data_IF_494018744881
#
_entry.id   IF_494018744881
#
_cell.length_a   1.000
_cell.length_b   1.000
_cell.length_c   1.000
_cell.angle_alpha   90.00
_cell.angle_beta   90.00
_cell.angle_gamma   90.00
#
_symmetry.space_group_name_H-M   'P 1'
#
loop_
_entity.id
_entity.type
_entity.pdbx_description
1 polymer ?
#
# COMPACT_ATOMS: atom_id res chain seq x y z
N UNK A 1 5.75 17.16 39.30
CA UNK A 1 5.86 17.84 37.91
C UNK A 1 5.60 19.15 38.02
N UNK A 2 6.77 20.18 37.47
CA UNK A 2 5.80 21.73 37.18
C UNK A 2 4.88 21.27 36.01
N UNK A 3 3.86 22.37 35.88
CA UNK A 3 2.77 22.38 35.09
C UNK A 3 2.70 21.96 33.02
N UNK A 4 4.27 21.82 33.07
CA UNK A 4 4.67 22.01 31.73
C UNK A 4 5.65 20.44 31.44
N UNK A 5 5.82 19.72 32.30
CA UNK A 5 6.48 18.28 32.12
C UNK A 5 5.86 17.00 31.67
N UNK A 6 6.26 16.48 30.86
CA UNK A 6 5.45 15.20 30.09
C UNK A 6 6.18 13.93 30.07
N UNK A 7 6.10 12.56 30.46
CA UNK A 7 6.79 11.59 29.62
C UNK A 7 7.47 12.30 28.59
N UNK A 8 8.47 11.00 28.05
CA UNK A 8 8.40 11.19 26.59
C UNK A 8 7.50 10.27 25.95
N UNK A 9 6.94 9.16 26.37
CA UNK A 9 5.93 8.60 25.55
C UNK A 9 4.84 9.09 25.62
N UNK A 10 4.46 9.96 26.42
CA UNK A 10 3.14 11.57 26.28
C UNK A 10 4.00 12.33 25.15
N UNK A 11 5.06 12.64 25.17
CA UNK A 11 5.48 13.98 24.21
C UNK A 11 5.29 13.88 23.21
N UNK A 12 5.69 11.76 22.83
CA UNK A 12 6.37 11.64 21.34
C UNK A 12 4.52 11.69 20.75
N UNK A 13 3.75 10.99 21.55
CA UNK A 13 2.32 11.52 20.70
C UNK A 13 1.40 12.45 20.26
N UNK A 14 1.89 13.68 21.80
CA UNK A 14 1.77 14.97 21.67
C UNK A 14 1.97 15.37 20.37
N UNK A 15 3.66 15.44 19.85
CA UNK A 15 4.33 15.68 18.67
C UNK A 15 3.64 14.88 17.35
N UNK A 16 3.08 13.63 17.10
CA UNK A 16 2.40 13.14 16.56
C UNK A 16 1.10 13.81 16.13
N UNK A 17 0.81 14.04 17.42
CA UNK A 17 -1.02 14.70 17.26
C UNK A 17 -1.08 15.77 16.54
N UNK A 18 -0.32 16.84 17.17
CA UNK A 18 -0.08 17.92 17.01
C UNK A 18 0.68 18.21 15.34
N UNK A 19 1.77 17.82 15.06
CA UNK A 19 2.46 18.10 14.23
C UNK A 19 2.07 17.32 12.69
N UNK A 20 1.90 16.15 13.17
CA UNK A 20 1.41 15.32 12.24
C UNK A 20 0.00 14.77 11.84
N UNK A 21 -0.35 15.30 12.53
CA UNK A 21 -1.79 14.89 12.67
C UNK A 21 -2.56 13.41 12.88
N UNK A 22 -2.14 12.98 14.01
CA UNK A 22 -1.79 11.46 14.05
C UNK A 22 -3.48 11.43 14.84
N UNK A 23 -4.35 10.84 14.21
CA UNK A 23 -5.40 10.75 15.10
C UNK A 23 -6.40 9.22 15.53
N UNK A 24 -5.07 8.58 15.15
CA UNK A 24 -5.79 6.97 15.53
C UNK A 24 -4.13 6.61 15.25
N UNK A 25 -4.46 5.46 16.41
CA UNK A 25 -3.79 4.62 16.20
C UNK A 25 -4.15 2.72 16.43
N UNK A 26 -3.01 1.98 16.03
CA UNK A 26 -3.32 0.48 16.15
C UNK A 26 -2.37 -0.47 17.41
N UNK A 27 -2.83 -0.74 18.11
CA UNK A 27 -1.99 -1.69 18.66
C UNK A 27 -2.84 -2.71 20.13
N UNK A 28 -2.22 -3.01 20.88
CA UNK A 28 -2.48 -3.29 22.14
C UNK A 28 -1.45 -3.16 23.35
N UNK A 29 -2.24 -2.54 24.64
CA UNK A 29 -1.51 -1.81 25.43
C UNK A 29 -1.02 -3.45 26.42
N UNK A 30 0.39 -2.62 27.37
CA UNK A 30 0.94 -3.68 28.24
C UNK A 30 1.77 -3.46 28.70
N UNK A 31 2.47 -3.46 30.08
CA UNK A 31 3.43 -2.99 30.85
C UNK A 31 4.70 -2.18 30.21
N UNK A 32 5.40 -2.58 28.92
CA UNK A 32 6.54 -1.94 28.41
C UNK A 32 5.97 -0.71 27.30
N UNK A 33 4.98 -0.65 26.77
CA UNK A 33 4.42 0.34 26.24
C UNK A 33 3.54 1.37 27.05
N UNK A 34 2.82 1.24 27.88
CA UNK A 34 2.31 1.96 29.07
C UNK A 34 2.74 3.76 28.89
N UNK A 35 3.54 3.95 28.90
CA UNK A 35 3.99 5.79 28.50
C UNK A 35 3.59 6.14 27.32
N UNK A 36 3.35 5.45 25.93
CA UNK A 36 2.93 5.60 24.83
C UNK A 36 1.23 5.83 25.37
N UNK A 37 0.91 4.54 25.91
CA UNK A 37 -0.73 4.77 25.92
C UNK A 37 -1.15 5.75 26.70
N UNK A 38 -0.55 6.31 28.02
CA UNK A 38 -0.89 7.61 28.84
C UNK A 38 -0.92 8.84 27.55
N UNK A 39 0.58 9.27 26.78
CA UNK A 39 0.06 9.87 25.68
C UNK A 39 -1.30 9.83 25.03
N UNK A 40 -1.43 8.72 24.27
CA UNK A 40 -2.54 8.61 23.53
C UNK A 40 -4.25 9.01 24.40
N UNK A 41 -4.10 8.52 25.81
CA UNK A 41 -4.98 9.14 26.65
C UNK A 41 -5.46 10.69 26.49
N UNK A 42 -4.04 11.23 26.76
CA UNK A 42 -4.16 12.91 26.97
C UNK A 42 -4.27 13.57 26.05
N UNK A 43 -3.95 13.67 24.67
CA UNK A 43 -4.04 14.02 23.65
C UNK A 43 -5.17 13.09 22.72
N UNK A 44 -6.24 12.83 23.24
CA UNK A 44 -7.36 12.84 22.43
C UNK A 44 -7.09 11.70 21.02
N UNK A 45 -6.02 10.99 21.07
CA UNK A 45 -5.61 9.73 19.71
C UNK A 45 -6.57 8.89 20.12
N UNK A 46 -7.13 8.42 18.98
CA UNK A 46 -7.96 7.35 19.61
C UNK A 46 -7.03 6.07 19.20
N UNK A 47 -6.86 5.05 20.32
CA UNK A 47 -6.28 4.08 20.39
C UNK A 47 -7.83 2.64 20.00
N UNK A 48 -7.02 1.87 18.52
CA UNK A 48 -7.67 0.87 18.34
C UNK A 48 -6.99 -0.24 18.79
N UNK A 49 -7.77 -1.21 19.63
CA UNK A 49 -7.15 -2.30 20.38
C UNK A 49 -7.67 -3.53 19.52
N UNK A 50 -6.98 -4.16 18.35
CA UNK A 50 -7.15 -5.49 17.70
C UNK A 50 -6.99 -6.94 18.74
N UNK A 51 -7.17 -7.89 18.30
CA UNK A 51 -7.37 -9.33 18.87
C UNK A 51 -5.79 -9.64 18.91
N UNK A 52 -4.83 -9.25 17.88
CA UNK A 52 -3.35 -9.93 17.49
C UNK A 52 -2.39 -8.51 17.03
N UNK A 53 -1.24 -8.57 17.22
CA UNK A 53 -0.38 -7.37 16.70
C UNK A 53 -0.55 -7.76 14.80
N UNK A 54 -0.83 -8.52 14.67
CA UNK A 54 -0.81 -8.99 13.42
C UNK A 54 -2.29 -8.23 12.73
N UNK A 55 -2.75 -8.13 13.56
CA UNK A 55 -4.29 -7.24 13.00
C UNK A 55 -4.21 -6.01 13.31
N UNK A 56 -3.42 -5.31 14.25
CA UNK A 56 -3.20 -4.12 13.98
C UNK A 56 -2.47 -3.70 12.78
N UNK A 57 -1.27 -4.20 12.56
CA UNK A 57 -0.51 -3.71 11.06
C UNK A 57 -1.38 -4.18 10.05
N UNK A 58 -2.17 -4.86 9.64
CA UNK A 58 -3.15 -5.11 8.72
C UNK A 58 -4.26 -4.05 8.51
N UNK A 59 -4.79 -3.58 10.38
CA UNK A 59 -6.34 -2.16 10.12
C UNK A 59 -5.25 -1.04 10.25
N UNK A 60 -3.90 -0.87 10.19
CA UNK A 60 -3.00 0.48 10.00
C UNK A 60 -2.89 0.71 8.52
N UNK A 61 -2.43 -0.83 7.83
CA UNK A 61 -2.64 -0.54 6.31
C UNK A 61 -3.41 -0.37 5.96
N UNK A 62 -4.74 -0.84 6.12
CA UNK A 62 -6.18 -0.55 5.37
C UNK A 62 -6.48 1.00 5.93
N UNK A 63 -6.75 1.61 6.87
CA UNK A 63 -6.48 3.24 6.96
C UNK A 63 -5.76 3.77 6.46
N UNK A 64 -4.10 3.36 6.39
CA UNK A 64 -3.17 3.95 5.32
C UNK A 64 -3.85 4.25 4.13
N UNK A 65 -4.14 3.07 3.40
CA UNK A 65 -5.03 3.29 1.74
C UNK A 65 -5.97 3.88 1.85
N UNK A 66 -6.83 4.32 2.26
CA UNK A 66 -7.72 4.90 2.09
C UNK A 66 -7.92 6.21 2.59
N UNK A 67 -7.33 6.41 3.52
CA UNK A 67 -6.31 7.92 3.96
C UNK A 67 -5.70 8.39 3.28
N UNK A 68 -4.19 7.99 2.93
CA UNK A 68 -2.61 8.58 2.29
C UNK A 68 -2.00 8.89 2.85
N UNK A 69 -2.41 8.82 4.24
CA UNK A 69 -1.61 8.99 5.77
C UNK A 69 -1.33 7.69 6.23
N UNK A 70 -0.03 8.21 6.77
CA UNK A 70 0.81 6.61 7.36
C UNK A 70 -0.17 6.17 8.37
N UNK A 71 -0.28 4.69 8.72
CA UNK A 71 -0.79 3.97 9.72
C UNK A 71 0.32 3.82 10.55
N UNK A 72 -0.38 4.44 12.00
CA UNK A 72 0.42 3.93 13.00
C UNK A 72 0.14 2.77 13.92
N UNK A 73 1.24 2.29 14.21
CA UNK A 73 1.22 1.50 15.05
C UNK A 73 1.80 1.62 16.59
N UNK A 74 1.55 1.17 18.14
CA UNK A 74 2.18 1.36 19.04
C UNK A 74 2.04 0.10 19.34
N UNK A 75 3.22 -0.14 19.73
CA UNK A 75 3.28 -2.25 19.66
C UNK A 75 3.88 -2.37 21.07
N UNK A 76 3.79 -3.06 21.64
CA UNK A 76 4.74 -3.61 22.92
C UNK A 76 6.05 -4.60 22.32
N UNK A 77 6.96 -4.41 23.25
CA UNK A 77 8.53 -4.92 23.07
C UNK A 77 8.50 -6.67 22.69
N UNK A 78 9.39 -7.17 22.22
CA UNK A 78 9.39 -8.76 22.11
C UNK A 78 8.05 -8.99 20.60
N UNK A 79 6.90 -10.27 21.33
CA UNK A 79 6.18 -10.48 20.74
C UNK A 79 5.73 -9.79 20.17
N UNK A 80 4.99 -8.25 20.57
CA UNK A 80 4.34 -7.47 19.99
C UNK A 80 4.50 -7.20 18.34
N UNK A 81 6.39 -7.00 18.52
CA UNK A 81 7.02 -6.78 17.31
C UNK A 81 6.63 -7.46 16.35
N UNK A 82 7.17 -9.10 16.80
CA UNK A 82 7.02 -9.97 16.14
C UNK A 82 6.16 -10.40 15.55
N UNK A 83 4.89 -10.41 16.31
CA UNK A 83 3.20 -10.81 15.69
C UNK A 83 2.61 -9.84 14.14
N UNK A 84 3.97 -8.54 14.35
CA UNK A 84 3.39 -7.65 13.37
C UNK A 84 3.96 -7.42 12.43
N UNK A 85 5.74 -8.32 12.08
CA UNK A 85 6.02 -8.41 11.16
C UNK A 85 5.77 -8.32 9.66
N UNK A 86 4.62 -9.76 9.30
CA UNK A 86 3.76 -9.95 8.47
C UNK A 86 3.05 -8.77 7.73
N UNK A 87 2.18 -7.91 8.37
CA UNK A 87 1.69 -6.79 7.81
C UNK A 87 2.34 -5.29 7.33
N UNK A 88 3.57 -5.39 8.54
CA UNK A 88 4.79 -4.58 8.32
C UNK A 88 5.42 -4.66 6.79
N UNK A 89 5.66 -5.93 6.39
CA UNK A 89 6.45 -6.91 5.15
C UNK A 89 5.49 -6.11 4.19
N UNK A 90 4.29 -6.67 4.33
CA UNK A 90 3.43 -6.70 2.84
C UNK A 90 3.26 -4.76 2.74
N UNK A 91 2.91 -4.35 3.88
CA UNK A 91 3.23 -2.52 3.81
C UNK A 91 4.58 -1.95 3.19
N UNK A 92 5.52 -2.71 3.45
CA UNK A 92 6.82 -2.61 2.98
C UNK A 92 6.57 -2.92 1.27
N UNK A 93 6.47 -4.09 0.80
CA UNK A 93 6.15 -4.11 -0.30
C UNK A 93 5.47 -3.49 -1.41
N UNK A 94 4.18 -3.16 -0.76
CA UNK A 94 3.17 -2.46 -1.66
C UNK A 94 3.49 -1.13 -1.76
N UNK A 95 4.82 -0.24 -1.18
CA UNK A 95 5.07 0.91 -0.77
C UNK A 95 4.25 1.32 -0.19
N UNK A 96 4.30 1.25 0.87
CA UNK A 96 2.92 1.76 1.87
C UNK A 96 3.35 2.01 3.52
N UNK A 97 2.82 3.88 3.46
CA UNK A 97 3.97 4.30 4.55
C UNK A 97 2.58 3.88 5.91
N UNK A 98 3.81 3.32 6.85
CA UNK A 98 3.49 3.10 8.18
C UNK A 98 4.30 3.52 9.24
N UNK A 99 4.11 3.51 10.22
CA UNK A 99 5.12 4.56 11.36
C UNK A 99 4.54 3.33 12.59
N UNK A 100 5.43 2.37 13.09
CA UNK A 100 5.53 1.23 14.16
C UNK A 100 6.92 1.74 15.20
N UNK A 101 5.84 2.16 16.25
CA UNK A 101 6.84 2.64 17.89
C UNK A 101 6.29 1.66 18.77
N UNK A 102 7.67 1.23 19.23
CA UNK A 102 7.28 -0.21 19.64
C UNK A 102 8.43 0.52 21.20
N UNK A 103 8.16 -0.11 22.27
CA UNK A 103 8.62 0.20 23.17
C UNK A 103 9.97 -1.33 23.32
N UNK A 104 10.99 -0.94 23.76
CA UNK A 104 11.91 -2.38 24.08
C UNK A 104 12.14 -2.53 25.57
N UNK A 105 13.68 -3.51 25.61
CA UNK A 105 13.98 -3.98 26.89
C UNK A 105 14.47 -2.73 27.89
N UNK A 106 14.84 -2.17 28.90
CA UNK A 106 15.37 -1.53 29.77
C UNK A 106 17.19 -1.27 29.06
N UNK A 107 17.23 -0.09 29.00
CA UNK A 107 18.83 0.54 28.25
C UNK A 107 20.19 -0.09 29.49
N UNK A 108 20.12 -0.57 30.53
CA UNK A 108 20.61 -1.13 31.36
C UNK A 108 20.65 -2.54 30.98
N UNK A 109 19.95 -3.83 30.07
CA UNK A 109 19.61 -4.60 29.71
C UNK A 109 19.32 -5.33 28.01
N UNK A 110 19.95 -3.82 27.03
CA UNK A 110 19.54 -4.00 25.88
C UNK A 110 20.75 -4.75 25.27
N UNK A 111 20.49 -5.80 24.36
CA UNK A 111 22.01 -6.34 24.06
C UNK A 111 22.49 -7.77 24.71
N UNK A 112 22.30 -7.44 26.03
CA UNK A 112 22.87 -8.62 27.08
C UNK A 112 22.50 -9.63 27.42
N UNK A 113 21.06 -10.46 26.85
CA UNK A 113 20.58 -11.22 26.85
C UNK A 113 20.10 -11.80 28.84
N UNK A 114 20.17 -10.75 29.46
CA UNK A 114 19.73 -10.92 30.85
C UNK A 114 18.50 -11.78 31.31
N UNK A 115 17.56 -12.05 30.22
CA UNK A 115 16.02 -12.28 30.31
C UNK A 115 15.33 -11.77 30.85
N UNK A 116 15.34 -10.08 30.65
CA UNK A 116 14.23 -9.57 30.71
C UNK A 116 13.06 -9.87 30.00
N UNK A 117 11.91 -9.38 30.83
CA UNK A 117 10.63 -9.91 29.63
C UNK A 117 10.39 -9.55 28.39
N UNK A 118 9.86 -9.92 27.39
CA UNK A 118 10.10 -9.91 26.05
C UNK A 118 11.38 -9.23 25.20
N UNK A 119 12.42 -10.26 25.96
CA UNK A 119 13.75 -9.44 25.22
C UNK A 119 14.04 -10.22 23.99
N UNK A 120 14.84 -9.18 23.23
CA UNK A 120 15.31 -9.69 21.89
C UNK A 120 16.78 -9.10 22.00
N UNK A 121 17.90 -9.49 21.00
CA UNK A 121 19.33 -9.41 21.29
C UNK A 121 19.08 -8.52 20.49
N UNK A 122 18.70 -7.81 19.71
CA UNK A 122 18.05 -6.46 18.70
C UNK A 122 17.31 -6.52 17.94
N UNK A 123 15.96 -5.51 18.91
CA UNK A 123 14.78 -5.56 18.28
C UNK A 123 14.76 -4.76 16.65
N UNK A 124 15.12 -3.61 16.79
CA UNK A 124 15.73 -2.91 15.64
C UNK A 124 16.34 -3.33 14.34
N UNK A 125 17.27 -4.48 14.38
CA UNK A 125 17.79 -5.69 13.05
C UNK A 125 16.54 -6.84 12.85
N UNK A 126 15.63 -6.73 13.96
CA UNK A 126 14.76 -7.39 13.47
C UNK A 126 13.63 -6.46 11.87
N UNK A 127 13.67 -5.14 12.43
CA UNK A 127 12.60 -4.50 11.68
C UNK A 127 13.82 -4.25 10.34
N UNK A 128 15.13 -3.76 10.33
CA UNK A 128 15.88 -3.62 9.14
C UNK A 128 15.23 -4.36 7.95
N UNK A 129 14.57 -5.88 8.06
CA UNK A 129 14.48 -6.42 6.58
C UNK A 129 13.18 -5.86 6.08
N UNK A 130 12.21 -4.89 6.96
CA UNK A 130 11.02 -5.19 6.30
C UNK A 130 10.65 -3.48 6.34
N UNK A 131 11.47 -2.66 6.84
CA UNK A 131 11.40 -1.10 6.98
C UNK A 131 12.23 -0.15 5.77
N UNK A 132 11.87 1.08 5.39
CA UNK A 132 12.85 1.89 5.31
C UNK A 132 13.97 1.64 6.03
N UNK A 133 13.89 2.10 7.17
CA UNK A 133 14.90 2.44 8.54
C UNK A 133 14.11 1.75 10.05
N UNK A 134 14.92 1.36 10.74
CA UNK A 134 14.28 0.54 11.86
C UNK A 134 15.75 1.02 13.12
N UNK A 135 15.15 1.61 14.44
CA UNK A 135 16.11 2.31 15.00
C UNK A 135 15.98 1.99 16.52
N UNK A 136 16.91 1.72 17.40
CA UNK A 136 16.90 1.94 18.85
C UNK A 136 17.22 3.29 19.41
N UNK A 137 16.11 3.96 19.67
CA UNK A 137 16.44 5.65 20.61
C UNK A 137 16.65 5.57 22.25
N UNK A 138 17.94 5.95 22.66
CA UNK A 138 18.46 5.57 23.57
C UNK A 138 18.35 7.34 24.16
N UNK A 139 18.17 8.02 23.33
CA UNK A 139 18.56 9.22 23.88
C UNK A 139 17.00 10.25 23.71
N UNK A 140 16.12 10.43 24.26
CA UNK A 140 15.24 11.12 23.92
C UNK A 140 14.78 12.21 22.98
N UNK A 141 16.05 13.17 22.72
CA UNK A 141 16.70 14.24 22.34
C UNK A 141 16.81 14.09 20.72
N UNK A 142 16.52 12.98 20.51
CA UNK A 142 16.89 12.51 18.56
C UNK A 142 15.20 12.17 18.11
N UNK A 143 14.77 12.02 18.92
CA UNK A 143 13.25 11.56 18.58
C UNK A 143 11.99 12.59 17.53
N UNK A 144 12.21 13.33 17.47
CA UNK A 144 11.73 14.81 16.86
C UNK A 144 12.70 14.56 15.42
N UNK A 145 13.48 14.35 15.31
CA UNK A 145 14.41 14.29 14.04
C UNK A 145 14.31 13.36 13.42
N UNK A 146 14.00 12.14 14.31
CA UNK A 146 13.70 10.29 13.61
C UNK A 146 12.33 10.63 13.26
N UNK A 147 11.29 11.17 13.92
CA UNK A 147 9.79 11.33 13.33
C UNK A 147 9.68 11.87 12.35
N UNK A 148 10.60 12.92 11.90
CA UNK A 148 10.38 13.50 10.97
C UNK A 148 11.18 12.76 9.89
N UNK A 149 12.01 12.72 9.84
CA UNK A 149 12.50 11.50 8.94
C UNK A 149 12.32 10.44 8.07
N UNK A 150 11.25 9.63 9.19
CA UNK A 150 10.23 9.16 9.35
C UNK A 150 9.01 9.51 8.56
N UNK A 151 8.59 10.44 8.31
CA UNK A 151 7.38 11.15 7.85
C UNK A 151 7.77 11.47 6.29
N UNK A 152 9.45 11.84 6.35
CA UNK A 152 10.00 12.66 4.89
C UNK A 152 9.89 11.39 4.33
N UNK A 153 10.09 10.23 4.71
CA UNK A 153 9.95 8.29 3.99
C UNK A 153 8.81 8.83 2.99
N UNK A 154 7.62 8.78 3.85
CA UNK A 154 6.22 8.42 3.85
C UNK A 154 5.76 9.75 2.10
N UNK A 155 6.69 10.96 2.36
CA UNK A 155 6.17 11.92 1.68
C UNK A 155 6.91 12.47 0.21
N UNK A 156 8.22 12.06 0.45
CA UNK A 156 9.01 12.75 -0.50
C UNK A 156 9.99 11.76 -1.37
N UNK A 157 10.14 10.17 -0.80
CA UNK A 157 10.80 8.94 -1.54
C UNK A 157 9.46 7.87 -1.51
N UNK A 158 10.24 7.03 -2.03
CA UNK A 158 8.89 6.05 -2.30
C UNK A 158 8.70 5.58 -0.66
N UNK A 159 7.00 5.31 -0.19
CA UNK A 159 7.02 4.89 1.09
C UNK A 159 7.11 3.80 1.24
N UNK A 160 7.66 3.84 2.86
CA UNK A 160 8.02 2.46 3.57
C UNK A 160 7.46 2.62 4.87
N UNK A 161 7.30 1.26 5.26
CA UNK A 161 7.45 1.40 6.90
C UNK A 161 8.27 2.00 7.40
N UNK A 162 8.33 2.34 8.57
CA UNK A 162 9.72 2.61 9.27
C UNK A 162 9.07 2.03 11.17
N UNK A 163 10.30 1.69 11.33
CA UNK A 163 10.04 1.28 13.07
C UNK A 163 11.13 2.08 13.63
N UNK A 164 10.54 2.48 15.10
CA UNK A 164 11.43 2.99 16.60
C UNK A 164 11.12 2.31 17.37
N UNK A 165 12.08 1.79 17.67
CA UNK A 165 12.37 1.25 19.13
C UNK A 165 12.77 2.11 20.00
N UNK A 166 12.05 1.82 21.06
CA UNK A 166 12.12 3.29 22.25
C UNK A 166 12.47 2.16 24.11
N UNK A 167 13.43 2.30 24.71
CA UNK A 167 13.60 1.74 25.53
C UNK A 167 12.27 2.13 27.11
N UNK A 168 12.11 1.03 27.33
CA UNK A 168 10.67 1.61 28.37
C UNK A 168 11.27 2.70 29.41
N UNK A 169 12.08 2.09 29.89
CA UNK A 169 13.08 3.50 30.58
C UNK A 169 13.03 5.20 30.52
N UNK A 170 13.61 5.54 29.17
CA UNK A 170 13.58 6.20 28.39
C UNK A 170 12.07 6.77 28.23
N UNK A 171 11.10 5.80 28.00
CA UNK A 171 9.80 6.41 27.58
C UNK A 171 8.94 7.04 28.95
N UNK A 172 9.61 6.62 29.98
CA UNK A 172 9.48 6.70 31.39
C UNK A 172 10.23 8.22 31.99
N UNK A 173 10.99 8.92 31.58
CA UNK A 173 11.54 10.08 31.31
C UNK A 173 11.08 11.17 31.47
N UNK A 174 11.63 12.19 32.57
CA UNK A 174 10.41 13.28 32.13
C UNK A 174 11.02 14.63 31.07
N UNK A 175 10.33 14.81 30.02
CA UNK A 175 11.38 15.97 28.84
C UNK A 175 9.90 17.23 28.81
N UNK A 176 10.92 18.34 28.87
CA UNK A 176 9.55 19.05 27.81
C UNK A 176 9.27 18.75 26.75
N UNK A 177 7.72 19.39 26.16
CA UNK A 177 7.62 18.80 24.88
C UNK A 177 8.22 19.18 23.80
N UNK A 178 7.90 18.32 23.06
CA UNK A 178 8.65 18.41 21.62
C UNK A 178 8.48 19.20 20.75
N UNK A 179 9.64 20.20 20.87
CA UNK A 179 9.22 21.68 20.03
C UNK A 179 9.73 21.53 18.43
N UNK A 180 8.94 21.37 17.48
CA UNK A 180 9.54 21.11 15.95
C UNK A 180 8.37 21.75 15.17
N UNK A 181 9.09 22.38 14.59
CA UNK A 181 8.68 22.70 12.94
C UNK A 181 8.70 21.19 11.77
N UNK A 182 7.46 21.58 11.08
CA UNK A 182 7.53 20.41 10.42
C UNK A 182 7.74 21.70 8.63
N UNK A 183 9.12 20.43 8.30
CA UNK A 183 9.67 20.69 7.48
C UNK A 183 8.36 20.59 5.86
N UNK A 184 8.06 21.28 5.02
CA UNK A 184 7.50 21.34 3.83
C UNK A 184 8.09 20.18 3.40
N UNK A 185 7.48 19.34 2.97
CA UNK A 185 8.23 17.83 2.44
C UNK A 185 8.14 18.11 0.82
N UNK A 186 9.03 18.25 0.05
CA UNK A 186 8.73 18.66 -1.78
C UNK A 186 8.86 17.40 -2.26
N UNK A 187 8.16 17.23 -3.20
CA UNK A 187 8.31 16.11 -4.07
C UNK A 187 9.17 16.15 -5.05
N UNK A 188 10.34 15.35 -6.43
CA UNK A 188 11.00 15.75 -6.66
C UNK A 188 9.94 15.64 -8.06
N UNK A 189 10.40 16.16 -8.99
CA UNK A 189 10.36 16.13 -10.61
C UNK A 189 11.48 16.09 -11.72
N UNK A 190 11.29 15.46 -12.79
CA UNK A 190 11.85 14.76 -13.61
C UNK A 190 12.66 16.07 -13.57
N UNK A 191 13.99 16.21 -14.49
CA UNK A 191 14.99 17.26 -15.53
C UNK A 191 14.00 17.72 -16.57
N UNK A 192 13.39 19.08 -16.99
CA UNK A 192 13.34 19.46 -17.85
C UNK A 192 13.74 18.69 -19.28
N UNK A 193 15.01 18.81 -19.45
CA UNK A 193 15.85 18.18 -20.70
C UNK A 193 15.13 16.62 -20.80
N UNK A 194 15.07 15.71 -20.20
CA UNK A 194 14.27 14.16 -19.91
C UNK A 194 13.44 14.30 -20.16
N UNK A 195 12.40 15.50 -19.52
CA UNK A 195 10.74 15.82 -20.30
C UNK A 195 10.75 15.62 -21.50
N UNK A 196 11.41 16.46 -22.04
CA UNK A 196 11.60 16.77 -23.90
C UNK A 196 11.67 15.73 -24.28
N UNK A 197 12.85 14.81 -24.23
CA UNK A 197 13.16 13.61 -24.65
C UNK A 197 12.39 12.32 -24.42
N UNK A 198 11.59 12.84 -23.48
CA UNK A 198 10.62 11.65 -23.43
C UNK A 198 8.75 12.42 -24.06
N UNK A 199 9.02 13.32 -24.38
CA UNK A 199 7.46 14.06 -25.60
C UNK A 199 8.06 13.46 -26.79
N UNK A 200 9.21 13.49 -27.20
CA UNK A 200 9.48 13.45 -28.52
C UNK A 200 9.68 11.85 -29.25
N UNK A 201 9.89 11.46 -27.72
CA UNK A 201 9.65 9.47 -28.24
C UNK A 201 7.63 9.41 -28.20
N UNK A 202 7.02 10.13 -27.23
CA UNK A 202 5.88 9.91 -27.39
C UNK A 202 4.86 10.21 -28.28
N UNK A 203 5.29 11.47 -28.64
CA UNK A 203 4.89 12.32 -30.00
C UNK A 203 5.34 11.57 -31.10
N UNK A 204 6.20 10.64 -31.25
CA UNK A 204 6.10 9.71 -32.10
C UNK A 204 5.54 8.21 -32.57
N UNK A 205 5.15 8.24 -31.20
CA UNK A 205 3.92 6.96 -30.91
C UNK A 205 2.60 6.64 -32.33
N UNK A 206 2.82 5.07 -32.58
CA UNK A 206 1.81 5.01 -33.44
C UNK A 206 0.76 4.49 -32.61
N UNK A 207 1.00 3.06 -31.57
CA UNK A 207 0.42 2.46 -31.02
C UNK A 207 0.62 2.39 -29.55
N UNK A 208 0.57 3.80 -28.24
CA UNK A 208 0.98 3.47 -27.48
C UNK A 208 0.17 3.06 -26.42
N UNK A 209 0.69 2.97 -25.41
CA UNK A 209 0.40 2.24 -24.21
C UNK A 209 0.81 2.76 -22.81
N UNK A 210 -0.25 2.75 -21.52
CA UNK A 210 0.18 3.56 -20.64
C UNK A 210 -0.02 2.36 -19.68
N UNK A 211 1.07 2.05 -18.72
CA UNK A 211 0.71 0.95 -17.84
C UNK A 211 1.28 2.08 -15.84
N UNK A 212 0.33 1.74 -15.41
CA UNK A 212 -0.11 2.89 -14.12
C UNK A 212 -0.09 1.53 -12.85
N UNK A 213 0.73 2.28 -12.23
CA UNK A 213 0.90 1.63 -10.67
C UNK A 213 0.69 2.06 -9.35
N UNK A 214 0.70 1.69 -8.13
CA UNK A 214 0.49 2.03 -7.03
C UNK A 214 1.15 3.68 -6.71
N UNK A 215 2.35 4.17 -7.24
CA UNK A 215 2.87 5.66 -7.70
C UNK A 215 2.09 6.58 -8.20
N UNK A 216 1.02 6.15 -8.79
CA UNK A 216 -0.48 6.94 -9.06
C UNK A 216 -1.49 6.92 -8.75
N UNK A 217 -1.33 7.22 -7.23
CA UNK A 217 -2.75 6.48 -6.35
C UNK A 217 -3.61 8.05 -6.49
N UNK A 218 -2.60 9.16 -6.26
CA UNK A 218 -2.71 10.37 -6.02
C UNK A 218 -2.71 11.33 -7.12
N UNK A 219 -2.32 10.63 -8.93
CA UNK A 219 -2.22 11.03 -10.28
C UNK A 219 -3.55 11.17 -11.15
N UNK A 220 -4.69 10.86 -10.48
CA UNK A 220 -5.47 10.30 -11.52
C UNK A 220 -6.16 10.92 -12.89
N UNK A 221 -6.15 12.35 -12.29
CA UNK A 221 -6.42 13.37 -13.25
C UNK A 221 -5.10 13.30 -14.11
N UNK A 222 -3.39 13.79 -13.99
CA UNK A 222 -2.78 13.35 -14.46
C UNK A 222 -2.70 12.42 -15.51
N UNK A 223 -2.97 11.30 -15.10
CA UNK A 223 -3.24 10.05 -15.62
C UNK A 223 -4.27 10.00 -16.85
N UNK A 224 -5.22 10.33 -16.74
CA UNK A 224 -6.79 10.82 -17.30
C UNK A 224 -6.13 11.90 -18.83
N UNK A 225 -5.34 12.84 -18.31
CA UNK A 225 -5.42 13.81 -19.50
C UNK A 225 -3.66 13.36 -20.31
N UNK A 226 -2.92 12.37 -19.82
CA UNK A 226 -1.77 11.95 -20.23
C UNK A 226 -2.36 10.74 -21.16
N UNK A 227 -3.41 10.14 -20.87
CA UNK A 227 -3.91 9.04 -21.47
C UNK A 227 -4.99 9.19 -22.98
N UNK A 228 -5.32 10.78 -22.47
CA UNK A 228 -6.08 10.91 -23.56
C UNK A 228 -5.49 12.09 -24.66
N UNK A 229 -4.34 13.01 -24.40
CA UNK A 229 -3.19 13.26 -25.21
C UNK A 229 -2.85 12.46 -26.27
N UNK A 230 -2.47 11.52 -25.68
CA UNK A 230 -1.85 10.18 -26.58
C UNK A 230 -3.14 9.78 -27.06
N UNK A 231 -4.41 9.68 -27.28
CA UNK A 231 -4.88 8.28 -27.13
C UNK A 231 -4.99 6.87 -26.83
N UNK A 232 -4.63 6.60 -25.81
CA UNK A 232 -3.79 5.60 -25.01
C UNK A 232 -4.49 4.98 -24.35
N UNK A 233 -4.54 3.67 -24.48
CA UNK A 233 -5.10 2.64 -23.20
C UNK A 233 -4.32 2.37 -22.03
N UNK A 234 -4.67 2.79 -21.01
CA UNK A 234 -4.34 2.69 -19.90
C UNK A 234 -4.48 0.98 -18.62
N UNK A 235 -3.60 0.01 -18.93
CA UNK A 235 -3.86 -1.20 -17.57
C UNK A 235 -3.53 -0.58 -16.47
N UNK A 236 -4.37 -0.86 -15.48
CA UNK A 236 -3.69 -0.42 -14.08
C UNK A 236 -3.41 -1.82 -12.87
N UNK A 237 -1.72 -1.63 -12.63
CA UNK A 237 -1.30 -3.24 -11.67
C UNK A 237 -2.98 -2.58 -10.52
N UNK A 238 -2.26 -3.87 -9.74
CA UNK A 238 -2.91 -4.06 -8.49
C UNK A 238 -3.20 -3.01 -7.72
N UNK A 239 -2.33 -2.26 -7.14
CA UNK A 239 -2.40 -1.26 -6.50
C UNK A 239 -2.90 0.12 -7.11
N UNK A 240 -3.16 0.10 -8.56
CA UNK A 240 -3.67 1.46 -8.92
C UNK A 240 -4.88 0.95 -9.66
N UNK A 241 -5.88 -0.22 -8.96
CA UNK A 241 -7.04 -0.19 -9.75
C UNK A 241 -7.93 0.92 -8.49
N UNK A 242 -8.66 1.99 -9.58
CA UNK A 242 -9.79 2.94 -9.25
C UNK A 242 -9.04 4.23 -9.89
N UNK A 243 -7.69 4.11 -10.17
CA UNK A 243 -6.72 5.07 -9.98
C UNK A 243 -7.58 6.11 -11.33
N UNK A 244 -7.88 5.65 -12.52
CA UNK A 244 -8.67 5.56 -13.43
C UNK A 244 -9.69 4.81 -13.24
N UNK A 245 -10.70 5.88 -13.57
CA UNK A 245 -12.50 4.85 -12.93
C UNK A 245 -12.34 3.97 -14.02
N UNK A 246 -12.99 2.82 -13.85
CA UNK A 246 -13.60 1.68 -14.55
C UNK A 246 -14.18 2.37 -16.02
N UNK A 247 -15.29 3.30 -15.46
CA UNK A 247 -15.66 3.37 -16.53
C UNK A 247 -15.11 4.60 -17.57
N UNK A 248 -14.01 5.11 -17.58
CA UNK A 248 -13.54 5.71 -18.45
C UNK A 248 -13.13 4.96 -19.78
N UNK A 249 -12.78 5.72 -21.00
CA UNK A 249 -13.28 4.84 -22.08
C UNK A 249 -11.86 4.26 -22.68
N UNK A 250 -10.60 4.75 -22.05
CA UNK A 250 -9.06 4.12 -22.08
C UNK A 250 -9.05 3.75 -20.64
N UNK A 251 -9.74 3.05 -20.43
CA UNK A 251 -9.27 2.35 -18.80
C UNK A 251 -9.50 0.94 -19.30
N UNK A 252 -7.93 0.26 -20.02
CA UNK A 252 -8.62 -1.53 -19.63
C UNK A 252 -8.74 -1.97 -18.62
N UNK A 253 -8.24 -1.63 -17.14
CA UNK A 253 -8.18 -1.91 -15.94
C UNK A 253 -7.19 -3.08 -15.60
N UNK A 254 -7.17 -3.77 -14.80
CA UNK A 254 -5.94 -4.99 -14.27
C UNK A 254 -5.83 -6.41 -15.01
N UNK A 255 -6.05 -5.79 -16.50
CA UNK A 255 -5.84 -7.06 -17.81
C UNK A 255 -4.30 -7.04 -18.01
N UNK A 256 -4.09 -7.02 -17.50
CA UNK A 256 -2.15 -6.92 -17.71
C UNK A 256 -1.39 -9.12 -17.34
N UNK A 257 -2.27 -9.44 -16.34
CA UNK A 257 -2.18 -10.82 -16.17
C UNK A 257 -2.30 -12.00 -17.72
N UNK A 258 -3.31 -11.53 -18.46
CA UNK A 258 -3.52 -12.28 -19.53
C UNK A 258 -2.23 -11.50 -20.47
N UNK A 259 -2.17 -13.23 -20.71
CA UNK A 259 -0.39 -13.38 -21.70
C UNK A 259 -0.96 -13.00 -23.49
N UNK A 260 -2.33 -12.40 -23.82
CA UNK A 260 -2.47 -11.90 -24.76
C UNK A 260 -2.25 -10.68 -24.81
N UNK A 261 -3.11 -9.80 -23.58
CA UNK A 261 -2.44 -8.25 -23.42
C UNK A 261 -0.88 -8.12 -23.22
N UNK A 262 -0.26 -9.23 -22.50
CA UNK A 262 1.17 -8.84 -22.47
C UNK A 262 1.62 -9.08 -23.57
N UNK A 263 1.22 -9.40 -25.02
CA UNK A 263 1.68 -9.57 -26.03
C UNK A 263 1.79 -8.48 -26.58
N UNK A 264 0.41 -8.04 -26.71
CA UNK A 264 -0.10 -6.75 -27.46
C UNK A 264 0.31 -6.00 -26.87
N UNK A 265 0.86 -5.67 -25.44
CA UNK A 265 1.71 -4.68 -25.24
C UNK A 265 3.25 -4.58 -25.08
N UNK A 266 4.20 -5.92 -25.51
CA UNK A 266 5.13 -6.36 -25.89
C UNK A 266 5.88 -6.15 -27.32
N UNK A 267 4.18 -5.60 -28.23
CA UNK A 267 4.41 -5.68 -29.40
C UNK A 267 4.37 -3.93 -30.01
N UNK A 268 3.64 -3.11 -28.73
CA UNK A 268 3.47 -1.52 -28.99
C UNK A 268 4.93 -1.18 -28.93
N UNK A 269 4.91 0.23 -30.05
CA UNK A 269 5.90 0.85 -30.27
C UNK A 269 7.04 1.86 -29.68
N UNK A 270 5.59 2.20 -28.58
CA UNK A 270 5.96 3.71 -27.32
C UNK A 270 5.46 2.57 -26.05
N UNK A 271 5.56 2.31 -24.88
CA UNK A 271 4.64 2.21 -23.80
C UNK A 271 5.20 2.97 -22.64
N UNK A 272 4.44 3.71 -21.48
CA UNK A 272 4.86 4.27 -20.66
C UNK A 272 4.29 3.84 -19.42
N UNK A 273 5.41 3.36 -18.37
CA UNK A 273 4.95 2.81 -17.36
C UNK A 273 5.54 4.10 -16.26
N UNK A 274 4.45 4.20 -15.29
CA UNK A 274 4.41 4.70 -14.22
C UNK A 274 4.35 4.20 -12.94
N UNK A 275 5.16 4.70 -12.32
CA UNK A 275 5.29 4.24 -10.45
C UNK A 275 4.54 2.60 -10.16
N UNK A 276 5.28 1.96 -10.74
CA UNK A 276 4.91 0.35 -10.82
C UNK A 276 6.05 -0.20 -10.96
N UNK A 277 6.51 -1.45 -9.96
CA UNK A 277 7.64 -2.07 -9.99
C UNK A 277 7.29 -3.75 -11.33
N UNK A 278 6.07 -3.48 -11.73
CA UNK A 278 5.41 -4.84 -12.82
C UNK A 278 5.80 -5.87 -11.70
N UNK A 279 5.35 -6.04 -11.16
CA UNK A 279 5.66 -7.22 -10.39
C UNK A 279 4.88 -8.60 -10.47
N UNK A 280 5.30 -9.98 -9.71
CA UNK A 280 4.52 -11.15 -10.77
C UNK A 280 3.58 -11.43 -9.76
N UNK A 281 3.13 -10.72 -9.61
CA UNK A 281 1.18 -10.22 -9.11
C UNK A 281 0.60 -9.60 -10.01
N UNK A 282 1.36 -8.67 -10.98
CA UNK A 282 0.91 -7.87 -12.01
C UNK A 282 0.65 -8.57 -13.23
N UNK A 283 1.75 -9.23 -13.37
CA UNK A 283 2.35 -10.26 -14.51
C UNK A 283 1.29 -11.59 -14.71
N UNK A 284 1.34 -12.12 -13.97
CA UNK A 284 1.48 -13.88 -13.75
C UNK A 284 1.97 -14.73 -14.79
N UNK A 285 2.81 -14.41 -14.91
CA UNK A 285 3.54 -15.17 -15.90
C UNK A 285 5.29 -16.42 -15.51
N UNK A 286 5.00 -17.03 -14.59
CA UNK A 286 6.42 -17.03 -14.05
C UNK A 286 7.54 -16.33 -13.72
N UNK A 287 7.07 -15.34 -13.29
CA UNK A 287 8.41 -14.32 -13.17
C UNK A 287 9.49 -13.38 -14.17
N UNK A 288 8.35 -13.34 -15.57
CA UNK A 288 9.05 -13.33 -16.83
C UNK A 288 9.10 -11.54 -16.92
N UNK A 289 9.93 -11.19 -17.13
CA UNK A 289 10.10 -9.65 -17.36
C UNK A 289 9.20 -9.20 -18.49
N UNK A 290 8.49 -8.53 -18.98
CA UNK A 290 7.88 -8.20 -20.55
C UNK A 290 9.06 -7.71 -21.19
N UNK A 291 8.82 -8.15 -22.29
CA UNK A 291 10.04 -7.95 -23.47
C UNK A 291 9.46 -7.32 -24.32
N UNK A 292 9.71 -5.52 -24.39
CA UNK A 292 8.85 -4.85 -24.82
C UNK A 292 10.05 -4.35 -26.43
N UNK A 293 9.58 -4.34 -27.61
CA UNK A 293 9.90 -4.39 -28.77
C UNK A 293 9.97 -2.86 -29.27
N UNK A 294 9.24 -1.92 -28.74
CA UNK A 294 8.86 -0.67 -29.03
C UNK A 294 10.30 0.62 -28.02
N UNK A 295 9.58 1.81 -27.88
CA UNK A 295 10.73 2.39 -26.71
C UNK A 295 10.02 2.74 -25.42
N UNK A 296 10.51 2.34 -24.60
CA UNK A 296 10.22 2.49 -23.17
C UNK A 296 10.47 3.62 -22.15
N UNK A 297 9.55 4.47 -22.09
CA UNK A 297 9.47 5.90 -21.06
C UNK A 297 9.46 5.58 -19.10
N UNK A 298 9.87 5.27 -19.07
CA UNK A 298 9.81 4.99 -17.38
C UNK A 298 9.64 5.92 -16.55
N UNK A 299 8.60 6.59 -15.41
CA UNK A 299 8.32 7.36 -14.51
C UNK A 299 8.34 6.59 -13.32
N UNK A 300 9.36 6.88 -12.46
CA UNK A 300 9.07 6.46 -10.88
C UNK A 300 9.92 7.69 -9.87
N UNK A 301 9.37 7.86 -8.92
CA UNK A 301 10.17 8.13 -7.61
C UNK A 301 11.26 7.60 -7.05
N UNK A 302 11.24 6.12 -7.06
CA UNK A 302 12.98 5.63 -6.78
C UNK A 302 13.94 5.22 -7.82
N UNK A 303 14.75 5.57 -7.95
CA UNK A 303 15.48 5.43 -8.80
C UNK A 303 16.25 4.06 -9.34
N UNK A 304 16.03 3.43 -8.17
CA UNK A 304 16.14 1.74 -8.24
C UNK A 304 15.31 0.99 -9.09
N UNK A 305 13.64 1.85 -9.04
CA UNK A 305 13.42 1.13 -9.68
C UNK A 305 12.82 1.17 -11.13
N UNK A 306 13.55 2.29 -11.83
CA UNK A 306 13.77 2.85 -12.72
C UNK A 306 14.25 1.95 -14.06
N UNK A 307 15.05 1.01 -13.36
CA UNK A 307 15.76 -0.01 -14.30
C UNK A 307 15.23 -1.22 -13.79
N UNK A 308 14.85 -1.77 -12.54
CA UNK A 308 14.12 -3.02 -12.55
C UNK A 308 13.17 -3.63 -13.65
N UNK A 309 13.95 -4.43 -14.18
CA UNK A 309 12.58 -5.48 -14.82
C UNK A 309 12.48 -4.68 -16.30
N UNK A 310 12.66 -3.43 -16.66
CA UNK A 310 12.60 -2.84 -17.71
C UNK A 310 13.70 -2.34 -18.16
N UNK A 311 14.39 -1.88 -19.59
CA UNK A 311 15.56 -1.28 -20.16
C UNK A 311 14.74 0.10 -20.71
N UNK A 312 14.95 1.20 -19.85
CA UNK A 312 13.78 2.61 -20.56
C UNK A 312 14.58 2.83 -21.67
N UNK A 313 14.30 3.34 -22.74
CA UNK A 313 14.75 4.43 -23.17
C UNK A 313 14.69 6.01 -22.86
N UNK A 314 13.75 6.03 -22.13
CA UNK A 314 13.74 7.23 -21.28
C UNK A 314 13.57 7.11 -19.70
N UNK A 315 14.35 7.43 -18.59
CA UNK A 315 13.87 7.59 -17.37
C UNK A 315 13.59 8.93 -16.91
N UNK A 316 12.47 8.68 -16.17
CA UNK A 316 11.72 10.62 -15.61
C UNK A 316 11.98 9.89 -13.97
N UNK A 317 13.21 10.37 -13.13
CA UNK A 317 12.78 10.11 -11.97
C UNK A 317 12.22 11.35 -11.36
N UNK A 318 11.30 10.81 -10.83
CA UNK A 318 10.43 12.11 -10.12
C UNK A 318 9.11 11.72 -9.50
N UNK A 319 8.01 12.32 -8.93
CA UNK A 319 6.41 11.90 -8.49
C UNK A 319 5.69 11.33 -9.53
N UNK A 320 5.09 11.19 -10.25
CA UNK A 320 4.31 10.70 -11.03
C UNK A 320 2.91 11.36 -11.17
N UNK A 321 2.69 12.57 -10.56
CA UNK A 321 1.58 13.74 -10.85
C UNK A 321 2.54 14.60 -11.57
N UNK A 322 3.49 15.22 -10.58
CA UNK A 322 4.75 16.29 -11.17
C UNK A 322 5.14 15.94 -12.76
N UNK A 323 5.79 15.08 -12.66
CA UNK A 323 6.07 14.52 -14.24
C UNK A 323 5.07 14.22 -15.45
N UNK A 324 3.99 13.75 -15.02
CA UNK A 324 3.20 13.51 -16.31
C UNK A 324 2.33 14.32 -16.50
N UNK A 325 2.25 15.81 -15.42
CA UNK A 325 1.66 16.72 -16.01
C UNK A 325 2.64 17.82 -16.69
N UNK A 326 3.68 17.48 -16.18
CA UNK A 326 5.16 18.60 -17.60
C UNK A 326 4.88 17.99 -18.53
N UNK A 327 5.52 16.84 -18.57
CA UNK A 327 5.53 15.64 -19.92
C UNK A 327 3.73 16.43 -21.00
N UNK A 328 2.88 16.32 -20.39
CA UNK A 328 1.53 15.99 -20.87
C UNK A 328 1.46 17.54 -21.69
N UNK A 329 1.74 18.45 -21.01
CA UNK A 329 2.01 20.21 -21.57
C UNK A 329 2.81 19.80 -23.25
N UNK A 330 3.56 19.23 -23.50
CA UNK A 330 4.85 18.85 -24.20
C UNK A 330 3.89 17.79 -25.21
N UNK A 331 2.74 17.10 -25.16
CA UNK A 331 2.11 16.25 -26.29
C UNK A 331 1.54 17.24 -27.28
N UNK A 332 1.86 16.73 -28.52
CA UNK A 332 0.86 16.74 -29.40
C UNK A 332 -0.25 15.76 -29.56
N UNK A 333 -1.56 16.80 -28.85
CA UNK A 333 -2.90 15.59 -28.70
C UNK A 333 -3.36 14.96 -30.00
N UNK A 334 -3.63 13.51 -30.24
CA UNK A 334 -4.16 13.03 -31.08
C UNK A 334 -5.36 12.84 -31.28
N UNK A 335 -6.15 12.63 -32.44
CA UNK A 335 -7.66 12.32 -32.45
C UNK A 335 -7.76 11.07 -33.57
N UNK A 336 -7.96 10.25 -32.36
CA UNK A 336 -7.95 8.95 -32.43
C UNK A 336 -8.90 8.13 -31.89
N UNK A 337 -9.22 7.04 -32.68
CA UNK A 337 -10.43 5.95 -31.41
C UNK A 337 -9.70 4.68 -31.01
N UNK A 338 -8.53 4.29 -31.49
CA UNK A 338 -7.53 3.47 -31.41
C UNK A 338 -7.32 2.58 -29.65
N UNK A 339 -7.37 3.75 -29.00
CA UNK A 339 -6.98 3.50 -27.79
C UNK A 339 -8.12 3.20 -26.98
N UNK A 340 -9.36 3.39 -27.17
CA UNK A 340 -10.47 3.45 -26.68
C UNK A 340 -10.94 1.59 -27.38
N UNK A 341 -10.86 1.42 -27.99
CA UNK A 341 -11.00 0.54 -29.16
C UNK A 341 -10.11 -1.21 -28.47
N UNK A 342 -8.52 -0.90 -28.63
CA UNK A 342 -7.72 -1.28 -27.36
C UNK A 342 -7.86 -1.79 -26.01
N UNK A 343 -8.36 -0.36 -25.31
CA UNK A 343 -8.92 -0.95 -24.09
C UNK A 343 -10.00 -1.63 -23.63
N UNK A 344 -11.20 -1.72 -24.40
CA UNK A 344 -12.30 -2.19 -24.69
C UNK A 344 -12.22 -3.96 -24.83
N UNK A 345 -11.54 -4.45 -26.11
CA UNK A 345 -10.78 -5.42 -26.83
C UNK A 345 -10.19 -6.38 -25.28
N UNK A 346 -9.50 -5.78 -24.93
CA UNK A 346 -8.64 -6.06 -23.37
C UNK A 346 -9.68 -6.74 -22.20
N UNK A 347 -10.31 -5.34 -22.03
CA UNK A 347 -11.53 -5.96 -20.75
C UNK A 347 -12.62 -7.05 -21.35
N UNK A 348 -13.03 -7.25 -22.37
CA UNK A 348 -13.93 -8.07 -23.18
C UNK A 348 -12.60 -9.72 -23.06
N UNK A 349 -11.36 -9.26 -23.31
CA UNK A 349 -10.84 -10.50 -23.05
C UNK A 349 -10.57 -10.95 -21.95
N UNK A 350 -10.42 -10.42 -20.74
CA UNK A 350 -10.65 -10.58 -19.26
C UNK A 350 -11.71 -11.36 -19.01
N UNK A 351 -12.92 -10.53 -19.32
CA UNK A 351 -14.02 -11.57 -18.17
C UNK A 351 -14.47 -12.27 -19.81
N UNK A 352 -14.02 -12.59 -20.37
CA UNK A 352 -13.79 -14.10 -21.23
C UNK A 352 -13.52 -14.96 -20.89
N UNK A 353 -11.96 -14.56 -19.94
CA UNK A 353 -10.86 -15.58 -20.02
C UNK A 353 -11.49 -15.76 -17.82
N UNK A 354 -12.11 -15.54 -17.60
CA UNK A 354 -12.77 -15.74 -16.30
C UNK A 354 -13.30 -17.28 -15.79
N UNK A 355 -12.95 -17.36 -15.15
CA UNK A 355 -13.33 -19.15 -14.49
C UNK A 355 -14.97 -19.41 -14.47
N UNK A 356 -15.83 -19.64 -15.19
CA UNK A 356 -16.97 -20.17 -15.30
C UNK A 356 -17.14 -20.46 -13.74
N UNK A 357 -16.95 -20.87 -13.30
CA UNK A 357 -17.23 -21.21 -11.93
C UNK A 357 -17.25 -19.72 -11.11
N UNK A 358 -16.28 -19.06 -11.25
CA UNK A 358 -16.55 -17.69 -10.48
C UNK A 358 -17.77 -16.43 -11.02
N UNK A 359 -17.97 -16.52 -12.53
CA UNK A 359 -18.94 -15.74 -13.14
C UNK A 359 -19.86 -15.25 -12.22
N UNK A 360 -20.77 -16.16 -11.94
CA UNK A 360 -22.49 -15.95 -11.28
C UNK A 360 -22.23 -15.34 -10.43
N UNK A 361 -20.84 -15.54 -9.30
CA UNK A 361 -21.11 -14.83 -8.11
C UNK A 361 -20.42 -13.51 -8.25
N UNK A 362 -19.43 -12.87 -9.43
CA UNK A 362 -18.96 -11.79 -9.25
C UNK A 362 -20.08 -11.32 -9.97
N UNK A 363 -20.63 -11.60 -11.13
CA UNK A 363 -22.08 -10.76 -11.53
C UNK A 363 -22.58 -10.34 -10.31
N UNK A 364 -23.32 -11.15 -9.51
CA UNK A 364 -23.72 -10.87 -8.28
C UNK A 364 -23.36 -9.65 -7.12
N UNK A 365 -22.25 -9.30 -7.12
CA UNK A 365 -21.34 -8.48 -6.35
C UNK A 365 -21.18 -7.33 -7.37
N UNK A 366 -21.15 -7.45 -8.64
CA UNK A 366 -20.85 -6.22 -9.50
C UNK A 366 -22.24 -5.66 -9.44
N UNK A 367 -23.22 -6.62 -9.67
CA UNK A 367 -24.90 -6.22 -9.38
C UNK A 367 -25.01 -5.52 -7.96
N UNK A 368 -24.65 -5.61 -7.05
CA UNK A 368 -25.04 -5.14 -5.66
C UNK A 368 -24.06 -4.30 -4.81
N UNK A 369 -22.56 -3.84 -5.55
CA UNK A 369 -21.37 -3.04 -4.55
C UNK A 369 -21.96 -1.66 -5.06
N UNK A 370 -22.01 -1.02 -4.30
CA UNK A 370 -22.38 0.65 -4.46
C UNK A 370 -21.13 0.92 -4.84
N UNK A 371 -20.87 2.20 -5.87
CA UNK A 371 -20.04 2.64 -6.99
C UNK A 371 -19.00 3.35 -5.85
N UNK A 372 -19.35 3.57 -4.44
CA UNK A 372 -18.32 3.93 -3.70
C UNK A 372 -17.90 3.18 -2.43
N UNK A 373 -18.41 2.02 -2.85
CA UNK A 373 -17.22 0.60 -2.00
C UNK A 373 -16.45 0.69 -1.61
N UNK A 374 -15.42 0.09 -0.45
CA UNK A 374 -14.21 -0.18 -0.45
C UNK A 374 -14.42 -1.73 -0.44
N UNK A 375 -13.49 -2.19 -1.13
CA UNK A 375 -13.63 -3.87 -1.19
C UNK A 375 -11.62 -4.37 -0.63
N UNK A 376 -12.15 -4.86 0.17
CA UNK A 376 -10.67 -5.66 0.65
C UNK A 376 -10.72 -7.28 0.71
N UNK A 377 -9.47 -7.59 0.17
CA UNK A 377 -9.27 -9.35 -0.50
C UNK A 377 -8.32 -9.81 0.34
N UNK A 378 -8.36 -10.67 0.20
CA UNK A 378 -7.79 -11.51 0.37
C UNK A 378 -6.94 -12.51 -0.19
N UNK A 379 -6.21 -13.65 -0.41
CA UNK A 379 -5.49 -14.09 -1.77
C UNK A 379 -6.56 -15.45 -1.16
N UNK A 380 -7.68 -15.57 -2.24
CA UNK A 380 -8.40 -16.27 -2.66
C UNK A 380 -9.10 -16.21 -4.17
N UNK A 381 -9.39 -17.73 -4.55
CA UNK A 381 -9.83 -17.89 -6.15
C UNK A 381 -10.61 -16.94 -6.13
N UNK A 382 -11.95 -16.40 -5.75
CA UNK A 382 -12.85 -15.72 -6.16
C UNK A 382 -12.53 -14.51 -5.85
N UNK A 383 -11.17 -13.64 -5.35
CA UNK A 383 -10.87 -12.20 -5.27
C UNK A 383 -9.72 -11.91 -6.60
N UNK A 384 -8.96 -13.04 -6.81
CA UNK A 384 -8.43 -13.24 -7.99
C UNK A 384 -8.63 -13.03 -9.17
N UNK A 385 -9.83 -13.32 -9.71
CA UNK A 385 -11.15 -12.96 -10.42
C UNK A 385 -11.89 -11.71 -10.31
N UNK A 386 -11.71 -11.24 -8.81
CA UNK A 386 -12.25 -10.60 -8.42
C UNK A 386 -11.68 -8.83 -9.08
N UNK A 387 -10.54 -9.21 -9.21
CA UNK A 387 -9.08 -7.86 -9.55
C UNK A 387 -9.33 -7.16 -10.99
N UNK A 388 -9.94 -8.23 -11.80
CA UNK A 388 -10.39 -7.70 -13.42
C UNK A 388 -11.90 -7.69 -13.36
N UNK A 389 -12.38 -8.34 -12.75
CA UNK A 389 -13.93 -8.50 -12.86
C UNK A 389 -14.63 -6.95 -12.40
N UNK A 390 -14.68 -7.12 -10.98
CA UNK A 390 -15.15 -6.11 -10.38
C UNK A 390 -14.95 -4.40 -10.60
N UNK A 391 -15.58 -3.40 -10.67
CA UNK A 391 -15.57 -1.98 -11.43
C UNK A 391 -15.29 -1.62 -10.24
N UNK A 392 -13.57 -0.74 -10.61
CA UNK A 392 -13.58 0.43 -9.32
C UNK A 392 -13.49 1.92 -9.66
N UNK A 393 -14.43 2.74 -9.28
CA UNK A 393 -14.71 3.73 -9.64
C UNK A 393 -13.94 5.41 -9.06
N UNK A 394 -13.08 4.78 -7.97
CA UNK A 394 -12.04 5.67 -6.94
C UNK A 394 -11.10 5.23 -6.77
N UNK A 395 -10.19 6.17 -6.75
CA UNK A 395 -8.90 5.74 -6.02
C UNK A 395 -9.20 5.44 -4.35
N UNK A 396 -8.32 4.56 -4.07
CA UNK A 396 -8.27 4.29 -2.35
C UNK A 396 -9.39 3.11 -2.11
N UNK A 397 -9.86 2.67 -2.99
CA UNK A 397 -11.36 1.96 -2.65
C UNK A 397 -10.96 0.26 -2.67
N UNK A 398 -9.94 -0.13 -3.20
CA UNK A 398 -9.54 -1.40 -3.04
C UNK A 398 -8.09 -1.61 -2.65
N UNK A 399 -8.55 -2.76 -1.89
CA UNK A 399 -7.55 -2.98 -0.62
C UNK A 399 -6.79 -4.76 -1.06
N UNK A 400 -5.84 -4.95 -1.15
CA UNK A 400 -5.34 -6.93 -1.73
C UNK A 400 -3.78 -6.75 -1.00
N UNK A 401 -3.41 -8.00 -0.81
CA UNK A 401 -2.23 -8.02 -0.28
C UNK A 401 -1.22 -8.16 -1.94
N UNK A 402 -0.88 -7.37 -2.71
CA UNK A 402 -0.14 -7.77 -4.34
C UNK A 402 1.31 -8.15 -3.46
N UNK A 403 1.94 -7.18 -2.95
CA UNK A 403 3.39 -7.41 -2.82
C UNK A 403 3.57 -8.49 -2.15
N UNK A 404 3.49 -8.72 -1.11
CA UNK A 404 3.79 -9.73 -0.18
C UNK A 404 2.94 -11.23 -0.17
N UNK A 405 1.55 -11.35 -0.90
CA UNK A 405 0.73 -12.23 -0.75
C UNK A 405 0.21 -12.63 0.31
N UNK A 406 0.21 -11.79 1.27
CA UNK A 406 -0.36 -12.33 2.63
C UNK A 406 -1.78 -12.99 2.59
N UNK A 407 -1.85 -14.00 3.50
CA UNK A 407 -3.33 -14.40 4.10
C UNK A 407 -4.02 -13.71 5.11
N UNK A 408 -4.80 -13.84 5.57
CA UNK A 408 -5.88 -13.42 6.38
C UNK A 408 -5.93 -11.38 6.73
N UNK A 409 -5.36 -11.22 5.61
CA UNK A 409 -5.27 -9.47 5.59
C UNK A 409 -6.60 -9.22 5.46
N UNK A 410 -7.85 -9.67 4.72
CA UNK A 410 -9.34 -9.01 4.45
C UNK A 410 -9.46 -8.17 5.76
N UNK A 411 -10.22 -9.20 6.52
CA UNK A 411 -11.06 -9.01 7.63
C UNK A 411 -10.28 -7.08 8.41
N UNK A 412 -9.10 -7.61 8.53
CA UNK A 412 -8.52 -6.67 9.26
C UNK A 412 -7.94 -5.24 8.78
N UNK A 413 -7.71 -5.22 7.31
CA UNK A 413 -7.73 -4.17 6.27
C UNK A 413 -9.07 -3.29 6.50
N UNK A 414 -10.32 -4.87 6.21
CA UNK A 414 -11.56 -3.61 6.18
C UNK A 414 -11.79 -3.03 7.33
N UNK A 415 -11.37 -3.49 8.31
CA UNK A 415 -11.93 -3.01 9.93
C UNK A 415 -11.57 -1.82 9.69
N UNK A 416 -9.66 -1.61 9.85
CA UNK A 416 -8.76 -0.23 9.73
C UNK A 416 -9.55 0.99 8.21
N UNK A 417 -9.93 0.45 7.10
CA UNK A 417 -10.72 1.14 5.94
C UNK A 417 -11.96 1.84 6.43
N UNK A 418 -12.83 0.83 7.61
CA UNK A 418 -14.38 1.47 8.08
C UNK A 418 -13.90 2.56 8.95
N UNK A 419 -13.15 2.54 9.55
CA UNK A 419 -12.60 4.12 10.44
C UNK A 419 -12.13 4.50 10.03
N UNK A 420 -11.48 4.86 8.83
CA UNK A 420 -11.25 5.83 8.02
C UNK A 420 -12.49 6.26 7.14
N UNK A 421 -12.79 5.37 6.68
CA UNK A 421 -14.11 6.06 5.82
C UNK A 421 -15.57 5.37 6.28
N UNK A 422 -16.07 5.79 7.44
CA UNK A 422 -16.70 5.13 8.36
C UNK A 422 -18.65 5.62 7.61
N UNK A 423 -19.15 6.26 6.43
CA UNK A 423 -19.90 6.24 5.88
C UNK A 423 -19.89 5.53 4.45
N UNK A 424 -18.86 4.91 3.73
CA UNK A 424 -18.75 3.92 3.02
C UNK A 424 -19.13 2.95 3.40
N UNK A 425 -19.72 1.67 2.42
CA UNK A 425 -19.80 0.56 2.55
C UNK A 425 -18.33 -0.35 2.30
N UNK A 426 -18.42 -1.16 3.08
CA UNK A 426 -17.22 -1.90 2.99
C UNK A 426 -17.49 -3.55 2.92
N UNK A 427 -17.07 -4.28 1.60
CA UNK A 427 -16.99 -5.70 1.49
C UNK A 427 -15.34 -6.16 1.20
N UNK A 428 -15.15 -7.30 2.48
CA UNK A 428 -14.08 -7.78 2.50
C UNK A 428 -14.77 -9.35 1.87
N UNK A 429 -13.91 -9.93 1.11
CA UNK A 429 -13.54 -11.24 0.67
C UNK A 429 -12.52 -11.99 0.97
N UNK A 430 -12.73 -13.31 1.70
CA UNK A 430 -11.83 -14.18 1.96
C UNK A 430 -11.87 -15.26 2.00
N UNK A 431 -10.61 -16.16 1.90
CA UNK A 431 -11.39 -17.65 1.62
C UNK A 431 -11.37 -18.74 2.96
N UNK A 432 -12.32 -19.31 3.03
CA UNK A 432 -11.97 -19.96 4.40
C UNK A 432 -10.38 -19.87 5.26
N UNK A 433 -9.80 -20.49 4.41
CA UNK A 433 -8.36 -20.49 5.42
C UNK A 433 -7.83 -19.29 5.17
N UNK A 434 -7.83 -18.68 4.78
CA UNK A 434 -7.21 -17.68 5.26
C UNK A 434 -7.61 -16.21 6.29
N UNK A 435 -9.59 -16.59 6.20
CA UNK A 435 -10.02 -15.52 7.15
C UNK A 435 -9.59 -16.50 8.35
N UNK A 436 -9.63 -18.11 8.95
CA UNK A 436 -8.94 -18.24 10.10
C UNK A 436 -7.27 -17.56 10.52
N UNK A 437 -7.08 -17.29 10.25
CA UNK A 437 -5.59 -16.68 10.40
C UNK A 437 -5.76 -15.41 11.29
N UNK A 438 -6.91 -14.90 11.15
CA UNK A 438 -7.38 -13.38 11.54
C UNK A 438 -8.79 -13.54 12.19
N UNK A 439 -9.57 -14.90 12.28
CA UNK A 439 -10.99 -14.74 12.69
C UNK A 439 -10.90 -14.33 13.94
N UNK A 440 -10.23 -13.86 14.89
CA UNK A 440 -10.42 -13.19 16.46
C UNK A 440 -10.94 -11.32 16.10
N UNK A 441 -10.24 -11.23 15.19
CA UNK A 441 -10.73 -9.66 14.82
C UNK A 441 -12.41 -9.17 14.92
N UNK A 442 -12.66 -10.61 13.93
CA UNK A 442 -14.42 -10.49 14.14
C UNK A 442 -15.06 -9.72 15.70
N UNK A 443 -14.26 -9.97 16.53
CA UNK A 443 -14.68 -9.38 17.94
C UNK A 443 -14.22 -7.83 17.83
N UNK A 444 -13.37 -7.59 17.33
CA UNK A 444 -12.80 -6.10 17.46
C UNK A 444 -13.61 -5.50 16.45
N UNK A 445 -14.58 -6.08 15.01
CA UNK A 445 -15.10 -5.22 14.09
C UNK A 445 -16.25 -5.05 14.94
N UNK A 446 -16.77 -5.97 15.82
CA UNK A 446 -17.83 -5.97 16.80
C UNK A 446 -17.75 -4.78 17.91
N UNK A 447 -16.69 -4.87 18.87
CA UNK A 447 -16.60 -3.71 19.50
C UNK A 447 -16.19 -2.33 18.96
N UNK A 448 -15.62 -2.27 17.79
CA UNK A 448 -15.78 -1.17 16.94
C UNK A 448 -17.30 -0.75 16.74
N UNK A 449 -17.77 -1.60 16.11
CA UNK A 449 -19.05 -1.22 15.77
C UNK A 449 -18.82 -1.11 14.28
N UNK A 450 -18.09 -1.97 13.07
CA UNK A 450 -17.92 -1.36 12.41
C UNK A 450 -18.51 -2.42 10.95
N UNK A 451 -19.09 -1.47 10.29
CA UNK A 451 -20.19 -1.91 9.00
C UNK A 451 -19.69 -2.42 7.81
N UNK A 452 -18.95 -4.00 8.61
CA UNK A 452 -18.43 -4.86 7.07
C UNK A 452 -19.48 -5.71 6.65
N UNK A 453 -19.05 -5.97 5.57
CA UNK A 453 -20.12 -7.09 4.69
C UNK A 453 -18.65 -8.38 4.66
N UNK A 454 -18.78 -9.30 5.35
CA UNK A 454 -17.52 -10.02 5.09
C UNK A 454 -18.19 -11.60 4.16
N UNK A 455 -18.33 -11.73 3.09
CA UNK A 455 -18.08 -12.73 2.27
C UNK A 455 -16.96 -13.90 2.43
N UNK A 456 -16.70 -14.83 2.63
CA UNK A 456 -16.46 -15.84 2.87
C UNK A 456 -16.74 -17.25 2.11
N UNK A 457 -15.46 -17.34 0.83
CA UNK A 457 -15.45 -18.25 0.19
C UNK A 457 -14.97 -19.74 0.32
N UNK A 458 -15.77 -20.72 1.01
CA UNK A 458 -15.29 -21.69 1.41
C UNK A 458 -15.62 -23.19 0.53
N UNK A 459 -14.29 -23.06 -0.11
CA UNK A 459 -13.89 -24.31 -0.61
C UNK A 459 -13.32 -25.48 -0.16
N UNK A 460 -13.54 -25.83 1.17
CA UNK A 460 -12.89 -26.62 1.78
C UNK A 460 -11.58 -26.77 2.40
N UNK A 461 -10.86 -25.83 1.81
CA UNK A 461 -9.37 -25.78 2.07
C UNK A 461 -8.12 -25.16 1.16
N UNK A 462 -7.30 -25.71 0.62
CA UNK A 462 -6.46 -24.27 0.31
C UNK A 462 -6.60 -24.72 -1.24
N UNK A 463 -7.36 -24.95 -2.05
CA UNK A 463 -7.89 -24.94 -3.42
C UNK A 463 -7.12 -24.46 -4.46
N UNK A 464 -6.62 -23.19 -4.63
CA UNK A 464 -5.80 -22.97 -5.39
C UNK A 464 -4.64 -23.78 -5.51
N UNK A 465 -3.59 -23.72 -4.27
CA UNK A 465 -2.72 -24.28 -3.85
C UNK A 465 -2.65 -25.59 -4.57
N UNK A 466 -4.06 -26.46 -4.20
CA UNK A 466 -4.33 -27.97 -5.06
C UNK A 466 -4.35 -28.11 -6.31
N UNK A 467 -4.85 -26.79 -7.21
CA UNK A 467 -4.67 -26.85 -8.21
C UNK A 467 -3.32 -26.63 -8.92
N UNK A 468 -2.73 -25.98 -8.05
CA UNK A 468 -0.96 -25.74 -8.68
C UNK A 468 -0.28 -26.85 -8.26
N UNK A 469 -0.66 -28.15 -7.69
CA UNK A 469 -0.06 -29.01 -7.42
C UNK A 469 -0.56 -30.33 -8.65
N UNK A 470 -1.69 -30.28 -9.10
CA UNK A 470 -2.36 -30.98 -10.02
C UNK A 470 -1.37 -30.40 -11.69
N UNK A 471 -1.19 -29.10 -11.53
CA UNK A 471 -0.41 -28.51 -12.85
C UNK A 471 1.31 -28.98 -12.90
N UNK A 472 1.91 -29.16 -11.82
CA UNK A 472 3.07 -29.91 -11.83
C UNK A 472 2.85 -31.22 -11.92
N UNK A 473 1.68 -31.96 -11.67
CA UNK A 473 1.73 -33.62 -11.51
C UNK A 473 2.43 -33.99 -10.21
N UNK A 474 2.46 -33.19 -9.17
CA UNK A 474 2.71 -33.10 -7.80
C UNK A 474 2.09 -33.80 -6.83
#
# INVERSE_FOLDING_TARGET
MTANQLRVGEAIIDLLAREYGVDVVFGIPGVHNIELYRGLHRSGVRAVSPRHEQGAGFMADGWSIITGRPGVCVLISGPGVTNALTPIAQAYHDSRPMLVLASTTPTDALGKSFGPLHDLPDQAKIGESVCAFSETVTDPSQLPALIERAFNVFTSSRPRPVHIAIPMDVLAQTCEPFARKKLAATKPTAPPSEILRAAEIVNSAQNPVVIAGGGCVNAGSELAALAQALDAPVLLTGNAKGVMSSSHELCAGNCLVFGRVQRDVESADVVVVVGTELSDTDLYNGGRALNFTGKVVRIDIDPAQIIRRTSPTVSLVGDAANTMRELTTKITKRISQNGQTRAKTWREHARAKTNVKFQPWLQAIEGTLPSDAIVALDSTQLAYSAHWWLPATQSRSWLAPYGFGTLGCALPMAIGASIAAPTRPVLAIAGDGGWLFTVAEMAAAKDLNSKIVLLLWDNRGYEQIRESFDDVAA
#
